data_IF_654307735001
#
_entry.id   IF_654307735001
#
_cell.length_a   1.000
_cell.length_b   1.000
_cell.length_c   1.000
_cell.angle_alpha   90.00
_cell.angle_beta   90.00
_cell.angle_gamma   90.00
#
_symmetry.space_group_name_H-M   'P 1'
#
loop_
_entity.id
_entity.type
_entity.pdbx_description
1 polymer ?
#
# COMPACT_ATOMS: atom_id res chain seq x y z
N UNK A 1 -2.23 -28.93 -13.33
CA UNK A 1 -2.98 -28.06 -12.55
C UNK A 1 -3.10 -27.08 -11.78
N UNK A 2 -4.94 -26.36 -12.23
CA UNK A 2 -5.07 -24.70 -12.31
C UNK A 2 -5.09 -24.00 -11.52
N UNK A 3 -4.19 -22.65 -10.79
CA UNK A 3 -4.11 -22.14 -9.48
C UNK A 3 -6.09 -21.68 -9.26
N UNK A 4 -6.57 -21.28 -10.51
CA UNK A 4 -7.66 -20.83 -10.44
C UNK A 4 -8.88 -21.44 -10.20
N UNK A 5 -8.49 -22.78 -10.62
CA UNK A 5 -9.72 -23.64 -10.49
C UNK A 5 -9.96 -24.03 -8.96
N UNK A 6 -8.53 -24.30 -7.97
CA UNK A 6 -8.66 -24.16 -6.60
C UNK A 6 -9.12 -23.23 -5.95
N UNK A 7 -8.67 -21.88 -6.39
CA UNK A 7 -9.37 -20.75 -5.67
C UNK A 7 -11.06 -20.82 -5.52
N UNK A 8 -11.43 -20.90 -6.91
CA UNK A 8 -13.00 -21.22 -7.24
C UNK A 8 -13.48 -22.09 -6.22
N UNK A 9 -13.08 -23.17 -6.18
CA UNK A 9 -13.23 -24.41 -5.37
C UNK A 9 -14.67 -24.30 -4.28
N UNK A 10 -15.54 -24.31 -4.04
CA UNK A 10 -16.36 -24.46 -3.20
C UNK A 10 -16.10 -25.23 -1.72
N UNK A 11 -15.62 -26.38 -2.09
CA UNK A 11 -15.49 -27.83 -1.79
C UNK A 11 -14.06 -27.53 -0.57
N UNK A 12 -13.45 -26.56 -0.82
CA UNK A 12 -11.97 -26.49 -0.01
C UNK A 12 -12.09 -25.24 0.85
N UNK A 13 -11.99 -25.46 2.52
CA UNK A 13 -11.73 -24.57 3.34
C UNK A 13 -10.85 -23.67 2.68
N UNK A 14 -10.70 -22.03 3.82
CA UNK A 14 -9.81 -21.29 3.15
C UNK A 14 -8.40 -21.31 3.59
N UNK A 15 -8.61 -22.44 4.74
CA UNK A 15 -7.20 -22.76 5.32
C UNK A 15 -6.53 -23.63 4.02
N UNK A 16 -6.85 -24.77 3.50
CA UNK A 16 -6.76 -25.81 3.00
C UNK A 16 -6.52 -24.91 1.55
N UNK A 17 -7.09 -24.06 0.86
CA UNK A 17 -6.75 -23.21 -0.19
C UNK A 17 -5.57 -22.44 0.42
N UNK A 18 -5.34 -22.00 1.54
CA UNK A 18 -4.19 -21.49 1.70
C UNK A 18 -2.73 -21.84 1.93
N UNK A 19 -2.92 -23.57 2.43
CA UNK A 19 -2.08 -24.24 2.55
C UNK A 19 -1.21 -24.52 0.68
N UNK A 20 -2.53 -24.70 0.13
CA UNK A 20 -2.01 -24.94 -1.51
C UNK A 20 -1.35 -23.89 -1.77
N UNK A 21 -1.56 -22.69 -1.53
CA UNK A 21 -1.17 -21.42 -2.32
C UNK A 21 0.05 -21.48 -1.73
N UNK A 22 0.57 -21.20 -0.73
CA UNK A 22 1.87 -21.19 0.28
C UNK A 22 2.95 -22.29 -0.26
N UNK A 23 2.37 -23.81 -0.64
CA UNK A 23 3.25 -24.91 -1.29
C UNK A 23 3.35 -24.37 -3.17
N UNK A 24 2.44 -23.55 -3.52
CA UNK A 24 3.02 -23.19 -5.03
C UNK A 24 3.74 -21.75 -5.12
N UNK A 25 3.77 -21.24 -4.13
CA UNK A 25 4.87 -20.06 -3.80
C UNK A 25 6.20 -20.61 -3.85
N UNK A 26 6.38 -21.96 -3.51
CA UNK A 26 7.55 -22.04 -3.32
C UNK A 26 8.22 -22.31 -4.76
N UNK A 27 7.47 -22.52 -6.10
CA UNK A 27 7.68 -22.46 -7.01
C UNK A 27 7.56 -21.38 -8.08
N UNK A 28 6.94 -20.51 -7.67
CA UNK A 28 6.08 -19.42 -7.98
C UNK A 28 7.56 -18.14 -7.59
N UNK A 29 7.64 -18.10 -6.05
CA UNK A 29 8.82 -16.97 -5.20
C UNK A 29 7.82 -15.95 -5.43
N UNK A 30 6.60 -15.71 -5.28
CA UNK A 30 5.75 -14.67 -4.86
C UNK A 30 5.66 -14.21 -3.55
N UNK A 31 6.45 -14.51 -2.26
CA UNK A 31 6.47 -14.80 -1.04
C UNK A 31 5.37 -14.33 -0.39
N UNK A 32 4.10 -15.28 -0.77
CA UNK A 32 2.86 -15.25 -0.02
C UNK A 32 3.00 -14.87 1.72
N UNK A 33 4.13 -15.11 2.31
CA UNK A 33 4.07 -15.27 3.64
C UNK A 33 5.07 -14.19 4.19
N UNK A 34 5.03 -13.27 3.30
CA UNK A 34 5.90 -12.01 3.47
C UNK A 34 5.39 -11.23 4.94
N UNK A 35 6.13 -10.73 5.78
CA UNK A 35 5.25 -10.01 6.58
C UNK A 35 4.84 -8.85 6.22
N UNK A 36 3.71 -8.60 6.26
CA UNK A 36 3.51 -7.14 5.59
C UNK A 36 4.06 -5.76 6.82
N UNK A 37 5.37 -5.18 6.57
CA UNK A 37 6.25 -4.39 7.31
C UNK A 37 5.27 -3.43 6.95
N UNK A 38 4.62 -2.81 7.30
CA UNK A 38 3.84 -1.40 7.54
C UNK A 38 4.80 -0.44 8.06
N UNK A 39 5.60 0.09 7.62
CA UNK A 39 6.82 0.91 8.01
C UNK A 39 5.57 2.19 8.24
N UNK A 40 5.52 2.58 9.50
CA UNK A 40 5.06 3.26 10.01
C UNK A 40 5.57 4.64 9.77
N UNK A 41 4.61 5.57 9.60
CA UNK A 41 5.02 7.08 9.51
C UNK A 41 5.73 7.82 10.70
N UNK A 42 6.65 8.06 10.70
CA UNK A 42 7.22 9.47 11.47
C UNK A 42 6.54 10.60 11.39
N UNK A 43 6.38 10.57 12.69
CA UNK A 43 5.34 12.41 13.08
C UNK A 43 6.03 13.37 12.50
N UNK A 44 7.28 13.32 12.03
CA UNK A 44 7.51 14.83 10.93
C UNK A 44 6.80 14.40 9.07
N UNK A 45 6.73 12.92 8.87
CA UNK A 45 6.14 12.65 7.89
C UNK A 45 4.53 12.53 7.94
N UNK A 46 4.35 12.88 9.49
CA UNK A 46 2.36 12.84 9.32
C UNK A 46 2.43 14.26 9.42
N UNK A 47 3.02 15.10 10.16
CA UNK A 47 3.12 17.09 9.94
C UNK A 47 3.08 16.91 8.45
N UNK A 48 3.74 16.68 7.26
CA UNK A 48 4.21 16.85 6.33
C UNK A 48 2.91 16.63 5.47
N UNK A 49 2.37 15.86 5.93
CA UNK A 49 1.00 15.42 5.25
C UNK A 49 0.17 16.29 5.18
N UNK A 50 0.10 16.15 6.60
CA UNK A 50 -1.10 17.22 7.09
C UNK A 50 -1.17 19.11 6.97
N UNK A 51 -0.07 19.35 6.56
CA UNK A 51 0.39 20.65 6.08
C UNK A 51 0.43 21.00 4.71
N UNK A 52 0.44 19.53 3.91
CA UNK A 52 -0.04 19.35 2.05
C UNK A 52 -1.59 19.10 2.06
N UNK A 53 -2.01 18.78 2.97
CA UNK A 53 -3.56 18.82 3.12
C UNK A 53 -4.46 20.41 3.35
N UNK A 54 -3.92 21.15 4.30
CA UNK A 54 -4.22 22.30 4.75
C UNK A 54 -3.45 23.27 3.44
N UNK A 55 -2.65 23.01 3.02
CA UNK A 55 -2.08 23.60 1.57
C UNK A 55 -2.94 23.71 0.45
N UNK A 56 -3.32 22.08 0.45
CA UNK A 56 -4.56 21.88 -0.86
C UNK A 56 -5.95 22.53 -0.35
N UNK A 57 -5.75 22.90 0.74
CA UNK A 57 -7.24 23.58 1.54
C UNK A 57 -7.41 25.30 1.07
N UNK A 58 -6.08 25.36 1.07
CA UNK A 58 -5.97 27.03 0.88
C UNK A 58 -5.81 27.33 -0.50
N UNK A 59 -5.88 26.42 -1.55
CA UNK A 59 -5.31 26.59 -2.88
C UNK A 59 -3.98 26.94 -2.71
N UNK A 60 -2.93 26.37 -2.32
CA UNK A 60 -1.83 26.93 -2.40
C UNK A 60 -1.04 25.95 -3.11
N UNK A 61 -0.94 25.88 -4.71
CA UNK A 61 -0.70 24.72 -5.08
C UNK A 61 0.93 24.46 -5.25
N UNK A 62 1.59 25.88 -5.35
CA UNK A 62 3.20 25.67 -4.99
C UNK A 62 3.83 25.20 -3.54
N UNK A 63 2.91 25.06 -2.90
CA UNK A 63 3.65 24.55 -1.44
C UNK A 63 2.94 22.85 -1.43
N UNK A 64 2.02 22.90 -1.78
CA UNK A 64 1.25 21.67 -1.84
C UNK A 64 2.27 20.53 -2.99
N UNK A 65 2.71 21.22 -4.43
CA UNK A 65 3.67 20.26 -4.74
C UNK A 65 5.26 20.02 -4.17
N UNK A 66 5.56 21.23 -3.26
CA UNK A 66 6.89 21.14 -2.47
C UNK A 66 6.79 20.31 -1.34
N UNK A 67 5.87 20.18 -0.93
CA UNK A 67 5.60 19.47 0.23
C UNK A 67 5.32 18.03 -0.41
N UNK A 68 4.60 17.73 -1.51
CA UNK A 68 4.67 15.63 -2.19
C UNK A 68 6.34 15.77 -2.27
N UNK A 69 7.13 16.75 -3.53
CA UNK A 69 8.29 16.45 -3.59
C UNK A 69 9.11 15.97 -2.50
N UNK A 70 8.80 16.72 -1.51
CA UNK A 70 9.50 15.77 0.48
C UNK A 70 9.34 15.18 0.08
N UNK A 71 8.45 14.59 0.81
CA UNK A 71 7.09 13.27 0.76
C UNK A 71 7.90 12.21 -0.24
N UNK A 72 8.08 12.67 -1.71
CA UNK A 72 8.38 11.45 -2.64
C UNK A 72 10.04 11.24 -2.26
N UNK A 73 10.91 12.65 -1.90
CA UNK A 73 12.25 12.12 -1.41
C UNK A 73 12.07 11.43 -0.30
N UNK A 74 11.34 11.24 0.61
CA UNK A 74 11.34 10.14 2.00
C UNK A 74 10.56 8.38 1.67
N UNK A 75 10.37 8.63 0.31
CA UNK A 75 9.83 7.47 -0.19
C UNK A 75 8.88 7.34 -0.08
N UNK A 76 7.70 8.34 0.21
CA UNK A 76 6.22 8.32 0.56
C UNK A 76 5.65 9.13 -0.89
N UNK A 77 4.96 8.00 -2.03
CA UNK A 77 4.15 8.36 -2.81
C UNK A 77 2.76 8.58 -2.03
N UNK A 78 2.32 9.77 -2.85
CA UNK A 78 0.94 10.31 -2.26
C UNK A 78 -0.20 10.21 -3.67
N UNK A 79 -1.52 9.73 -2.81
CA UNK A 79 -2.83 9.61 -4.14
C UNK A 79 -3.74 10.20 -3.90
N UNK A 80 -4.36 11.20 -4.21
CA UNK A 80 -5.16 12.06 -3.93
C UNK A 80 -6.51 11.55 -4.70
N UNK A 81 -7.83 11.10 -3.67
CA UNK A 81 -8.75 10.60 -4.30
C UNK A 81 -9.96 11.46 -3.49
N UNK A 82 -11.31 10.51 -3.95
CA UNK A 82 -12.36 11.38 -3.13
C UNK A 82 -12.86 11.62 -1.70
N UNK A 83 -12.38 10.68 -0.96
CA UNK A 83 -12.06 10.55 0.51
C UNK A 83 -11.12 11.23 1.36
N UNK A 84 -10.12 12.22 0.31
CA UNK A 84 -8.95 12.76 0.63
C UNK A 84 -7.73 12.28 0.32
N UNK A 85 -6.56 12.61 0.71
CA UNK A 85 -5.12 12.16 0.72
C UNK A 85 -5.19 10.39 1.00
N UNK A 86 -3.97 10.13 0.17
CA UNK A 86 -3.66 8.69 0.58
C UNK A 86 -2.16 8.58 0.56
N UNK A 87 -1.49 7.81 1.08
CA UNK A 87 -0.18 7.42 0.80
C UNK A 87 0.48 5.89 0.36
N UNK A 88 1.35 5.71 0.29
CA UNK A 88 2.22 4.25 -0.08
C UNK A 88 3.55 4.93 0.37
N UNK A 89 4.59 3.78 0.59
CA UNK A 89 5.93 3.39 0.17
C UNK A 89 6.21 3.20 -0.85
N UNK A 90 7.31 3.58 -1.41
CA UNK A 90 7.52 3.27 -2.71
C UNK A 90 9.05 2.56 -3.09
#
# INVERSE_FOLDING_TARGET
>A
MRLRTIEKDTLLSPQEKRAFFIYADQALGLDLMRTIVAKPLSEDQQNLLNERAEARKSKDWNLSDLLRDKLLAQGISINDGPDGQSWTWN
#
